data_IF_245997881807
#
_entry.id   IF_245997881807
#
_cell.length_a   1.000
_cell.length_b   1.000
_cell.length_c   1.000
_cell.angle_alpha   90.00
_cell.angle_beta   90.00
_cell.angle_gamma   90.00
#
_symmetry.space_group_name_H-M   'P 1'
#
loop_
_entity.id
_entity.type
_entity.pdbx_description
1 polymer ?
#
# COMPACT_ATOMS: atom_id res chain seq x y z
N UNK A 1 -42.61 32.43 -8.09
CA UNK A 1 -42.70 30.99 -8.61
C UNK A 1 -43.37 30.35 -9.49
N UNK A 2 -42.54 30.29 -10.81
CA UNK A 2 -42.83 29.74 -11.99
C UNK A 2 -42.08 28.30 -12.34
N UNK A 3 -43.43 27.21 -12.22
CA UNK A 3 -43.05 26.21 -12.45
C UNK A 3 -43.21 26.26 -14.21
N UNK A 4 -41.55 25.45 -14.47
CA UNK A 4 -41.50 25.02 -16.29
C UNK A 4 -42.07 23.71 -15.91
N UNK A 5 -42.60 23.44 -17.25
CA UNK A 5 -42.88 21.61 -17.33
C UNK A 5 -41.99 21.11 -18.26
N UNK A 6 -41.46 20.36 -17.65
CA UNK A 6 -40.51 19.33 -18.13
C UNK A 6 -40.90 18.50 -19.20
N UNK A 7 -41.94 18.26 -20.12
CA UNK A 7 -42.89 17.19 -20.84
C UNK A 7 -42.06 17.63 -22.63
N UNK A 8 -41.09 18.53 -22.95
CA UNK A 8 -41.40 19.16 -24.24
C UNK A 8 -40.11 18.47 -24.65
N UNK A 9 -39.17 17.70 -24.14
CA UNK A 9 -37.57 16.96 -24.13
C UNK A 9 -37.73 15.82 -25.14
N UNK A 10 -38.69 15.36 -24.34
CA UNK A 10 -38.97 13.46 -25.22
C UNK A 10 -39.61 13.15 -26.37
N UNK A 11 -39.53 14.30 -27.19
CA UNK A 11 -40.45 14.21 -28.27
C UNK A 11 -39.77 14.11 -29.67
N UNK A 12 -38.47 14.91 -29.40
CA UNK A 12 -37.39 15.33 -30.70
C UNK A 12 -36.58 14.12 -30.89
N UNK A 13 -36.14 13.43 -29.66
CA UNK A 13 -35.41 12.15 -29.70
C UNK A 13 -35.80 11.07 -30.76
N UNK A 14 -36.98 10.80 -31.11
CA UNK A 14 -37.61 9.78 -31.51
C UNK A 14 -37.95 9.74 -32.63
N UNK A 15 -38.00 10.96 -33.41
CA UNK A 15 -38.25 10.99 -34.95
C UNK A 15 -37.11 10.89 -35.40
N UNK A 16 -35.67 11.16 -35.24
CA UNK A 16 -34.27 11.23 -36.01
C UNK A 16 -33.68 9.42 -35.90
N UNK A 17 -34.30 8.79 -35.61
CA UNK A 17 -33.56 7.51 -35.53
C UNK A 17 -34.64 6.64 -36.25
N UNK A 18 -35.81 6.45 -36.67
CA UNK A 18 -36.53 6.53 -37.34
C UNK A 18 -36.27 6.41 -39.19
N UNK A 19 -35.88 7.80 -39.44
CA UNK A 19 -35.04 8.14 -40.75
C UNK A 19 -33.57 7.74 -41.25
N UNK A 20 -32.41 7.01 -40.08
CA UNK A 20 -31.42 6.44 -40.58
C UNK A 20 -31.77 5.47 -40.82
N UNK A 21 -32.59 4.06 -40.44
CA UNK A 21 -33.05 2.70 -40.99
C UNK A 21 -32.97 2.60 -42.21
N UNK A 22 -33.29 3.15 -43.04
CA UNK A 22 -34.07 3.07 -44.37
C UNK A 22 -33.09 2.99 -45.55
N UNK A 23 -31.68 3.24 -45.11
CA UNK A 23 -30.89 3.45 -46.72
C UNK A 23 -29.76 2.62 -46.72
N UNK A 24 -29.71 1.64 -46.26
CA UNK A 24 -29.01 0.00 -46.41
C UNK A 24 -29.40 -0.86 -46.62
N UNK A 25 -30.49 -0.92 -47.54
CA UNK A 25 -30.77 -2.24 -47.96
C UNK A 25 -30.57 -2.04 -49.75
N UNK A 26 -28.55 -2.23 -50.06
CA UNK A 26 -28.81 -2.63 -51.80
C UNK A 26 -26.90 -3.29 -51.21
N UNK A 27 -26.50 -3.81 -50.06
CA UNK A 27 -25.57 -4.86 -49.91
C UNK A 27 -26.42 -6.29 -49.53
N UNK A 28 -26.21 -7.31 -49.73
CA UNK A 28 -26.72 -8.57 -49.38
C UNK A 28 -26.33 -9.14 -47.81
N UNK A 29 -25.46 -7.93 -47.13
CA UNK A 29 -24.17 -8.69 -45.78
C UNK A 29 -25.52 -8.25 -44.76
N UNK A 30 -25.85 -9.04 -43.80
CA UNK A 30 -26.64 -8.74 -42.80
C UNK A 30 -25.81 -7.46 -42.08
N UNK A 31 -26.27 -7.43 -40.74
CA UNK A 31 -25.72 -6.03 -40.13
C UNK A 31 -24.25 -6.76 -39.43
N UNK A 32 -24.41 -8.35 -38.55
CA UNK A 32 -23.50 -8.83 -38.29
C UNK A 32 -22.09 -9.03 -39.58
N UNK A 33 -22.68 -9.46 -40.70
CA UNK A 33 -21.79 -9.67 -41.72
C UNK A 33 -20.48 -8.18 -41.38
N UNK A 34 -21.27 -7.42 -41.67
CA UNK A 34 -20.87 -5.84 -41.49
C UNK A 34 -20.15 -5.72 -40.31
N UNK A 35 -20.42 -5.96 -39.06
CA UNK A 35 -19.62 -5.52 -37.97
C UNK A 35 -18.54 -7.01 -37.58
N UNK A 36 -18.85 -8.05 -37.87
CA UNK A 36 -17.50 -9.21 -38.38
C UNK A 36 -16.82 -8.42 -39.28
N UNK A 37 -16.46 -7.92 -40.22
CA UNK A 37 -15.96 -7.17 -41.15
C UNK A 37 -14.71 -6.32 -40.90
N UNK A 38 -15.55 -4.96 -40.28
CA UNK A 38 -15.02 -4.06 -39.73
C UNK A 38 -14.75 -4.19 -38.24
N UNK A 39 -14.94 -5.11 -37.91
CA UNK A 39 -14.44 -5.44 -36.24
C UNK A 39 -14.07 -6.78 -35.83
N UNK A 40 -13.33 -7.00 -36.33
CA UNK A 40 -12.35 -8.44 -36.12
C UNK A 40 -12.81 -8.82 -34.74
N UNK A 41 -12.94 -9.75 -34.08
CA UNK A 41 -12.80 -10.93 -32.91
C UNK A 41 -11.58 -10.38 -32.84
N UNK A 42 -11.30 -9.34 -31.12
CA UNK A 42 -10.23 -9.26 -30.17
C UNK A 42 -10.20 -10.03 -28.95
N UNK A 43 -8.85 -11.04 -29.21
CA UNK A 43 -8.32 -11.43 -27.81
C UNK A 43 -7.67 -10.33 -27.09
N UNK A 44 -8.22 -10.63 -25.56
CA UNK A 44 -7.74 -9.44 -24.24
C UNK A 44 -7.89 -10.08 -23.05
N UNK A 45 -6.79 -9.65 -22.14
CA UNK A 45 -6.76 -9.92 -20.52
C UNK A 45 -7.77 -9.16 -19.66
N UNK A 46 -7.98 -9.79 -19.43
CA UNK A 46 -8.95 -9.35 -18.05
C UNK A 46 -8.58 -9.87 -16.54
N UNK A 47 -8.35 -8.96 -15.97
CA UNK A 47 -7.75 -8.72 -14.44
C UNK A 47 -8.60 -9.37 -13.77
N UNK A 48 -8.81 -10.17 -12.66
CA UNK A 48 -10.08 -11.04 -12.13
C UNK A 48 -10.63 -10.18 -10.79
N UNK A 49 -9.52 -9.31 -10.47
CA UNK A 49 -10.26 -8.02 -9.27
C UNK A 49 -10.76 -6.54 -9.45
N UNK A 50 -10.09 -6.50 -10.82
CA UNK A 50 -10.56 -5.14 -11.46
C UNK A 50 -10.31 -4.84 -12.71
N UNK A 51 -11.09 -4.26 -13.48
CA UNK A 51 -11.19 -3.95 -15.14
C UNK A 51 -9.87 -2.76 -15.57
N UNK A 52 -9.16 -2.63 -14.44
CA UNK A 52 -7.77 -2.34 -14.84
C UNK A 52 -6.75 -3.04 -15.19
N UNK A 53 -5.43 -2.89 -15.86
CA UNK A 53 -4.79 -3.96 -15.89
C UNK A 53 -3.45 -4.18 -14.59
N UNK A 54 -3.25 -3.33 -13.94
CA UNK A 54 -2.52 -3.26 -13.03
C UNK A 54 -3.23 -3.77 -11.49
N UNK A 55 -2.97 -4.88 -11.00
CA UNK A 55 -3.15 -5.24 -9.28
C UNK A 55 -1.98 -5.48 -8.85
N UNK A 56 -2.32 -4.63 -7.55
CA UNK A 56 -1.66 -4.29 -6.36
C UNK A 56 -1.45 -5.32 -5.24
N UNK A 57 -0.59 -6.09 -4.59
CA UNK A 57 -0.38 -6.65 -3.46
C UNK A 57 0.07 -6.56 -2.64
N UNK A 58 -0.23 -6.69 -1.35
CA UNK A 58 0.69 -6.01 -0.33
C UNK A 58 1.36 -7.55 0.71
N UNK A 59 2.39 -7.44 0.45
CA UNK A 59 3.16 -8.30 1.08
C UNK A 59 3.74 -7.62 2.68
N UNK A 60 3.72 -8.28 3.99
CA UNK A 60 4.17 -7.56 5.10
C UNK A 60 5.48 -8.82 5.51
N UNK A 61 6.53 -8.34 5.52
CA UNK A 61 7.71 -9.03 6.16
C UNK A 61 7.82 -8.95 7.66
N UNK A 62 7.49 -9.77 8.58
CA UNK A 62 7.63 -10.13 9.97
C UNK A 62 8.99 -10.81 10.18
N UNK A 63 8.84 -10.90 11.64
CA UNK A 63 10.33 -11.61 12.62
C UNK A 63 9.66 -13.05 11.54
N UNK A 64 8.38 -13.52 11.56
CA UNK A 64 7.95 -15.07 11.31
C UNK A 64 7.99 -15.08 10.01
N UNK A 65 8.68 -14.15 8.75
CA UNK A 65 8.29 -14.91 7.61
C UNK A 65 8.07 -13.81 7.09
N UNK A 66 7.25 -14.19 6.08
CA UNK A 66 6.32 -12.97 4.45
C UNK A 66 5.00 -13.38 4.58
N UNK A 67 4.13 -12.52 5.02
CA UNK A 67 2.56 -13.00 4.93
C UNK A 67 2.24 -11.87 3.63
N UNK A 68 0.84 -12.07 3.58
CA UNK A 68 -0.09 -11.89 2.42
C UNK A 68 -0.40 -12.06 1.34
N UNK A 69 -1.08 -11.51 0.35
CA UNK A 69 -1.56 -11.81 -0.94
C UNK A 69 -0.27 -12.23 -1.94
N UNK A 70 -0.34 -13.58 -2.66
CA UNK A 70 1.37 -13.80 -3.19
C UNK A 70 0.80 -14.25 -4.51
N UNK A 71 -0.70 -14.08 -5.08
CA UNK A 71 -1.55 -14.82 -6.31
C UNK A 71 -1.96 -14.02 -6.65
N UNK A 72 -2.01 -13.45 -8.05
CA UNK A 72 -2.83 -12.38 -8.67
C UNK A 72 -3.23 -13.71 -9.93
N UNK A 73 -4.47 -13.15 -10.32
CA UNK A 73 -5.08 -13.99 -11.44
C UNK A 73 -6.05 -13.41 -12.59
N UNK A 74 -5.82 -14.04 -13.81
CA UNK A 74 -6.36 -13.31 -14.87
C UNK A 74 -7.23 -14.29 -15.73
N UNK A 75 -8.12 -14.09 -16.59
CA UNK A 75 -8.88 -15.07 -17.86
C UNK A 75 -8.15 -13.71 -19.16
N UNK A 76 -7.70 -15.11 -20.25
CA UNK A 76 -8.32 -14.59 -21.48
C UNK A 76 -9.30 -14.53 -21.94
N UNK A 77 -9.68 -13.24 -22.75
CA UNK A 77 -11.19 -13.25 -23.26
C UNK A 77 -10.82 -13.14 -24.51
N UNK A 78 -12.14 -13.51 -24.97
CA UNK A 78 -12.61 -12.75 -26.58
C UNK A 78 -13.98 -12.22 -26.40
N UNK A 79 -13.86 -10.54 -27.09
CA UNK A 79 -15.30 -10.03 -27.62
C UNK A 79 -16.18 -10.62 -27.88
N UNK A 80 -16.22 -11.39 -28.75
CA UNK A 80 -17.17 -12.16 -29.35
C UNK A 80 -16.87 -14.12 -29.34
N UNK A 81 -17.82 -14.86 -29.80
CA UNK A 81 -17.44 -16.12 -29.69
C UNK A 81 -17.08 -16.51 -30.89
N UNK A 82 -15.51 -17.60 -30.89
CA UNK A 82 -14.87 -18.03 -32.28
C UNK A 82 -15.93 -19.74 -32.23
N UNK A 83 -15.96 -19.27 -33.52
CA UNK A 83 -16.38 -20.67 -33.88
C UNK A 83 -15.55 -22.03 -33.63
N UNK A 84 -13.89 -22.02 -33.32
CA UNK A 84 -13.17 -22.67 -33.53
C UNK A 84 -12.58 -22.40 -31.79
N UNK A 85 -11.44 -23.89 -31.61
CA UNK A 85 -11.29 -23.33 -30.15
C UNK A 85 -9.55 -22.04 -30.53
N UNK A 86 -9.22 -21.25 -30.07
CA UNK A 86 -8.55 -19.94 -29.43
C UNK A 86 -7.51 -20.34 -28.91
N UNK A 87 -6.31 -20.68 -29.13
CA UNK A 87 -5.01 -20.73 -28.28
C UNK A 87 -4.28 -19.15 -28.15
N UNK A 88 -4.06 -19.28 -27.23
CA UNK A 88 -3.23 -18.12 -27.15
C UNK A 88 -2.17 -18.01 -26.23
N UNK A 89 -0.58 -17.98 -27.08
CA UNK A 89 0.50 -18.11 -26.33
C UNK A 89 0.93 -16.64 -24.79
N UNK A 90 1.50 -16.84 -24.13
CA UNK A 90 1.43 -15.84 -22.79
C UNK A 90 3.13 -15.80 -22.63
N UNK A 91 3.41 -14.78 -22.74
CA UNK A 91 4.60 -14.10 -22.17
C UNK A 91 5.01 -13.82 -20.80
N UNK A 92 5.70 -14.24 -19.64
CA UNK A 92 6.19 -13.77 -18.65
C UNK A 92 7.43 -13.19 -18.46
N UNK A 93 7.00 -11.95 -17.91
CA UNK A 93 8.19 -10.90 -17.66
C UNK A 93 8.38 -10.05 -16.50
N UNK A 94 9.89 -10.99 -15.70
CA UNK A 94 9.90 -10.03 -14.22
C UNK A 94 10.94 -9.07 -14.68
N UNK A 95 10.79 -7.35 -13.97
CA UNK A 95 11.09 -6.63 -13.59
C UNK A 95 12.44 -6.22 -13.29
N UNK A 96 12.50 -7.44 -12.13
CA UNK A 96 13.47 -7.73 -11.07
C UNK A 96 14.13 -9.10 -11.72
N UNK A 97 15.04 -9.22 -12.41
CA UNK A 97 15.87 -10.22 -13.02
C UNK A 97 16.28 -11.61 -11.94
N UNK A 98 16.57 -10.63 -10.65
CA UNK A 98 17.12 -11.80 -9.45
C UNK A 98 15.96 -12.28 -8.87
N UNK A 99 14.67 -11.77 -8.94
CA UNK A 99 13.76 -13.02 -8.89
C UNK A 99 12.81 -13.44 -9.71
N UNK A 100 13.35 -13.09 -11.16
CA UNK A 100 12.59 -14.40 -11.71
C UNK A 100 12.48 -14.86 -12.02
N UNK A 101 13.47 -16.10 -10.95
CA UNK A 101 13.10 -17.36 -10.92
C UNK A 101 11.95 -17.96 -9.91
N UNK A 102 11.56 -16.60 -9.02
CA UNK A 102 10.64 -16.87 -7.92
C UNK A 102 9.46 -16.64 -8.79
N UNK A 103 8.82 -15.92 -9.14
CA UNK A 103 7.34 -16.59 -10.08
C UNK A 103 7.17 -17.01 -11.05
N UNK A 104 6.33 -17.48 -10.70
CA UNK A 104 5.49 -18.69 -11.62
C UNK A 104 4.23 -18.39 -12.48
N UNK A 105 4.05 -18.82 -13.87
CA UNK A 105 2.67 -18.38 -14.44
C UNK A 105 2.22 -19.96 -14.21
N UNK A 106 0.81 -20.37 -14.35
CA UNK A 106 0.44 -21.10 -13.88
C UNK A 106 0.16 -22.23 -15.37
N UNK A 107 0.22 -21.27 -16.63
CA UNK A 107 0.71 -21.65 -17.79
C UNK A 107 0.64 -20.89 -18.66
N UNK A 108 1.54 -21.13 -20.02
CA UNK A 108 2.02 -20.09 -21.11
C UNK A 108 1.24 -20.15 -22.34
N UNK A 109 -0.03 -21.43 -22.21
CA UNK A 109 -1.12 -21.10 -23.10
C UNK A 109 -1.95 -20.75 -22.33
N UNK A 110 -3.06 -20.40 -23.10
CA UNK A 110 -4.64 -20.28 -22.56
C UNK A 110 -5.45 -20.61 -23.97
N UNK A 111 -6.42 -21.78 -23.62
CA UNK A 111 -7.43 -21.54 -24.50
C UNK A 111 -8.62 -21.58 -24.49
N UNK A 112 -9.28 -20.87 -25.51
CA UNK A 112 -10.49 -20.41 -25.24
C UNK A 112 -11.43 -21.23 -26.17
N UNK A 113 -12.16 -22.07 -25.51
CA UNK A 113 -12.98 -23.01 -26.36
C UNK A 113 -14.38 -22.76 -27.42
N UNK A 114 -14.11 -23.25 -28.56
CA UNK A 114 -15.75 -22.57 -29.35
C UNK A 114 -17.01 -22.82 -28.66
N UNK A 115 -17.42 -21.53 -28.89
CA UNK A 115 -18.18 -21.24 -28.52
C UNK A 115 -18.30 -20.56 -27.07
N UNK A 116 -17.68 -20.20 -26.59
CA UNK A 116 -16.70 -19.94 -25.04
C UNK A 116 -16.36 -18.05 -25.24
N UNK A 117 -16.27 -17.32 -24.09
CA UNK A 117 -15.83 -16.07 -24.27
C UNK A 117 -14.86 -16.00 -23.76
N UNK A 118 -14.30 -16.67 -22.49
CA UNK A 118 -13.17 -16.73 -21.71
C UNK A 118 -12.47 -18.28 -21.85
N UNK A 119 -11.25 -18.40 -21.09
CA UNK A 119 -10.27 -19.30 -20.99
C UNK A 119 -10.48 -19.93 -19.23
N UNK A 120 -9.94 -20.61 -19.09
CA UNK A 120 -9.66 -20.82 -17.85
C UNK A 120 -9.39 -20.24 -16.85
N UNK A 121 -9.64 -19.71 -15.56
CA UNK A 121 -8.58 -18.84 -15.25
C UNK A 121 -6.76 -19.18 -15.21
N UNK A 122 -6.24 -18.20 -15.05
CA UNK A 122 -4.13 -18.38 -15.23
C UNK A 122 -3.67 -17.64 -13.86
N UNK A 123 -2.65 -18.41 -12.89
CA UNK A 123 -2.20 -17.32 -11.89
C UNK A 123 -1.03 -16.85 -12.24
N UNK A 124 -0.70 -15.71 -11.63
CA UNK A 124 0.89 -15.47 -11.43
C UNK A 124 0.89 -15.74 -9.80
N UNK A 125 1.77 -16.35 -9.92
CA UNK A 125 2.65 -16.35 -8.07
C UNK A 125 4.01 -16.50 -7.68
N UNK A 126 4.02 -15.72 -6.52
CA UNK A 126 5.49 -15.21 -6.21
C UNK A 126 5.79 -16.08 -5.33
N UNK A 127 6.59 -16.32 -5.42
CA UNK A 127 7.33 -17.80 -4.50
C UNK A 127 7.72 -16.48 -2.53
N UNK A 128 7.62 -16.90 -2.03
CA UNK A 128 7.48 -15.93 -0.39
C UNK A 128 9.09 -16.78 0.43
N UNK A 129 9.02 -17.50 -0.03
CA UNK A 129 10.42 -17.84 0.47
C UNK A 129 11.93 -17.61 0.01
N UNK A 130 11.44 -17.58 -1.69
CA UNK A 130 12.78 -17.24 -2.76
C UNK A 130 12.99 -15.91 -2.16
N UNK A 131 12.21 -14.64 -1.73
CA UNK A 131 12.51 -13.71 -1.09
C UNK A 131 12.72 -13.42 0.53
N UNK A 132 12.33 -14.50 0.70
CA UNK A 132 12.12 -13.97 2.76
C UNK A 132 13.63 -13.69 3.31
N UNK A 133 15.05 -13.84 2.93
CA UNK A 133 16.46 -13.44 3.20
C UNK A 133 16.74 -11.52 2.44
N UNK A 134 15.58 -11.11 1.94
CA UNK A 134 15.43 -9.33 1.52
C UNK A 134 14.74 -8.45 2.32
N UNK A 135 15.57 -8.25 3.66
CA UNK A 135 15.17 -7.40 4.38
C UNK A 135 14.82 -6.08 3.93
N UNK A 136 15.21 -5.00 3.04
CA UNK A 136 14.63 -4.20 2.56
C UNK A 136 13.12 -4.21 1.85
N UNK A 137 12.67 -2.99 1.57
CA UNK A 137 11.08 -3.04 1.01
C UNK A 137 11.14 -2.97 -0.35
N UNK A 138 10.74 -3.85 -1.27
CA UNK A 138 10.45 -3.63 -2.60
C UNK A 138 9.73 -4.34 -3.04
N UNK A 139 9.81 -3.58 -4.61
CA UNK A 139 8.41 -3.83 -5.44
C UNK A 139 8.72 -4.81 -6.22
N UNK A 140 8.14 -5.94 -6.59
CA UNK A 140 7.76 -6.62 -7.42
C UNK A 140 6.96 -6.44 -8.74
N UNK A 141 7.72 -6.28 -9.93
CA UNK A 141 6.45 -5.85 -11.40
C UNK A 141 6.62 -7.19 -11.76
N UNK A 142 5.38 -7.56 -12.21
CA UNK A 142 5.02 -9.02 -12.92
C UNK A 142 4.20 -8.36 -14.28
N UNK A 143 5.15 -8.69 -15.37
CA UNK A 143 4.19 -8.41 -16.29
C UNK A 143 3.73 -10.00 -17.38
N UNK A 144 2.22 -10.26 -18.23
CA UNK A 144 2.04 -10.84 -18.72
C UNK A 144 1.69 -10.77 -19.84
N UNK A 145 2.05 -10.62 -21.02
CA UNK A 145 1.55 -10.01 -22.50
C UNK A 145 1.24 -11.46 -23.11
N UNK A 146 -0.18 -11.21 -24.13
CA UNK A 146 -0.15 -12.13 -25.30
C UNK A 146 0.66 -12.28 -26.25
N UNK A 147 1.60 -12.68 -26.73
CA UNK A 147 2.58 -12.97 -27.55
C UNK A 147 2.05 -13.40 -29.08
N UNK A 148 1.10 -14.51 -28.79
CA UNK A 148 0.50 -14.72 -30.12
C UNK A 148 -0.96 -15.77 -29.91
N UNK A 149 -1.25 -15.41 -31.39
CA UNK A 149 -2.58 -16.29 -31.22
C UNK A 149 -2.52 -17.59 -32.24
N UNK A 150 -2.88 -18.68 -31.97
CA UNK A 150 -2.74 -19.91 -32.89
C UNK A 150 -4.56 -20.20 -32.97
N UNK A 151 -4.95 -20.23 -33.74
CA UNK A 151 -6.30 -20.21 -34.22
C UNK A 151 -6.62 -20.36 -35.67
N UNK A 152 -7.11 -21.79 -36.11
CA UNK A 152 -7.73 -21.86 -37.46
C UNK A 152 -8.68 -20.72 -37.68
N UNK A 153 -9.74 -20.38 -36.92
CA UNK A 153 -10.51 -19.43 -37.40
C UNK A 153 -10.04 -18.11 -37.41
N UNK A 154 -10.02 -17.78 -39.22
CA UNK A 154 -9.25 -15.90 -39.97
C UNK A 154 -9.78 -15.23 -39.05
N UNK A 155 -9.52 -14.17 -38.89
CA UNK A 155 -9.47 -12.40 -38.83
C UNK A 155 -9.45 -12.31 -36.96
N UNK A 156 -9.07 -13.14 -36.09
CA UNK A 156 -8.96 -12.79 -35.12
C UNK A 156 -7.47 -12.34 -34.47
N UNK A 157 -7.74 -10.95 -34.09
CA UNK A 157 -6.72 -10.07 -33.25
C UNK A 157 -5.99 -10.06 -32.08
N UNK A 158 -4.94 -9.64 -31.55
CA UNK A 158 -4.81 -9.03 -30.09
C UNK A 158 -5.37 -7.65 -30.21
N UNK A 159 -5.70 -7.24 -28.59
CA UNK A 159 -6.30 -6.27 -28.41
C UNK A 159 -5.16 -5.32 -28.35
N UNK A 160 -5.04 -3.95 -28.73
CA UNK A 160 -4.04 -3.16 -28.71
C UNK A 160 -4.13 -2.31 -27.36
N UNK A 161 -5.02 -2.98 -26.46
CA UNK A 161 -5.04 -1.75 -25.24
C UNK A 161 -5.14 -2.31 -24.31
N UNK A 162 -5.43 -4.24 -23.95
CA UNK A 162 -5.47 -4.82 -23.35
C UNK A 162 -5.10 -6.15 -23.20
N UNK A 163 -3.59 -6.01 -23.41
CA UNK A 163 -3.19 -7.44 -24.17
C UNK A 163 -2.26 -7.60 -23.27
N UNK A 164 -2.12 -7.06 -21.80
CA UNK A 164 -1.05 -7.02 -20.48
C UNK A 164 -1.86 -7.50 -19.65
N UNK A 165 -1.27 -8.31 -18.79
CA UNK A 165 -1.88 -7.97 -16.93
C UNK A 165 -0.46 -7.72 -16.31
N UNK A 166 -0.78 -7.06 -15.36
CA UNK A 166 0.26 -6.34 -14.77
C UNK A 166 0.00 -6.57 -13.30
N UNK A 167 0.95 -7.30 -12.34
CA UNK A 167 0.77 -7.30 -10.89
C UNK A 167 2.27 -6.55 -10.50
N UNK A 168 1.91 -6.10 -9.27
CA UNK A 168 2.73 -5.42 -8.18
C UNK A 168 2.67 -5.49 -6.56
N UNK A 169 4.06 -6.77 -6.69
CA UNK A 169 3.77 -7.36 -5.12
C UNK A 169 5.13 -6.60 -4.25
N UNK A 170 4.42 -5.59 -3.96
CA UNK A 170 4.75 -4.65 -2.44
C UNK A 170 5.33 -5.48 -1.38
N UNK A 171 6.31 -5.30 -1.15
CA UNK A 171 7.10 -5.94 0.63
C UNK A 171 7.33 -4.59 1.09
N UNK A 172 7.12 -4.91 2.33
CA UNK A 172 7.77 -4.43 3.63
C UNK A 172 8.86 -4.38 3.94
N UNK A 173 9.77 -3.46 4.09
CA UNK A 173 11.41 -3.76 4.84
C UNK A 173 10.33 -4.83 6.16
N UNK A 174 11.58 -5.91 6.34
CA UNK A 174 11.65 -6.42 7.49
C UNK A 174 11.30 -5.97 8.64
N UNK A 175 10.22 -6.59 9.50
CA UNK A 175 10.23 -5.84 10.85
C UNK A 175 10.35 -6.87 12.25
N UNK A 176 11.14 -6.12 12.69
CA UNK A 176 11.48 -6.85 13.85
C UNK A 176 10.26 -7.30 14.85
N UNK A 177 9.27 -7.01 15.12
CA UNK A 177 7.93 -7.15 16.07
C UNK A 177 8.07 -6.77 17.12
N UNK A 178 9.21 -5.38 17.18
CA UNK A 178 9.57 -5.14 18.78
C UNK A 178 8.36 -4.29 19.16
N UNK A 179 7.37 -4.02 18.92
CA UNK A 179 6.65 -3.28 19.19
C UNK A 179 5.41 -3.44 20.18
N UNK A 180 5.15 -2.87 21.63
CA UNK A 180 4.12 -3.19 22.74
C UNK A 180 3.66 -1.63 23.04
N UNK A 181 2.16 -1.86 23.12
CA UNK A 181 1.06 -0.91 22.75
C UNK A 181 0.51 -0.97 24.37
N UNK A 182 0.26 0.63 24.89
CA UNK A 182 -0.06 0.26 25.96
C UNK A 182 1.06 0.25 27.79
N UNK A 183 0.12 0.36 28.55
CA UNK A 183 1.36 0.29 29.85
C UNK A 183 1.56 -1.15 30.25
N UNK A 184 0.65 -1.82 29.91
CA UNK A 184 1.21 -3.15 30.43
C UNK A 184 2.25 -4.05 30.30
N UNK A 185 2.95 -3.53 28.93
CA UNK A 185 4.20 -4.10 28.72
C UNK A 185 5.73 -3.71 29.05
N UNK A 186 5.55 -2.60 29.71
CA UNK A 186 6.81 -1.40 29.68
C UNK A 186 6.62 -1.48 31.29
N UNK A 187 7.71 -1.48 31.91
CA UNK A 187 8.62 -1.17 33.41
C UNK A 187 8.63 -0.18 33.33
N UNK A 188 7.70 1.25 33.40
CA UNK A 188 8.36 2.57 33.66
C UNK A 188 8.94 2.74 34.86
N UNK A 189 9.44 1.99 35.96
CA UNK A 189 10.42 1.94 36.81
C UNK A 189 12.07 2.09 36.25
N UNK A 190 12.27 1.62 34.82
CA UNK A 190 13.08 1.37 34.38
C UNK A 190 13.25 2.04 33.25
N UNK A 191 12.21 3.04 32.86
CA UNK A 191 12.30 3.82 31.62
C UNK A 191 12.56 5.23 32.10
N UNK A 192 12.71 6.19 31.25
CA UNK A 192 12.59 7.81 31.44
C UNK A 192 12.82 8.56 30.28
N UNK A 193 11.79 9.65 30.37
CA UNK A 193 11.92 10.67 29.47
C UNK A 193 12.93 11.30 29.09
N UNK A 194 13.44 11.70 28.24
CA UNK A 194 14.99 11.97 27.95
C UNK A 194 14.63 13.73 27.16
N UNK A 195 15.45 14.54 27.59
CA UNK A 195 15.20 15.99 26.93
C UNK A 195 13.60 16.43 26.92
N UNK A 196 13.01 16.00 28.21
CA UNK A 196 11.47 16.19 28.12
C UNK A 196 11.04 17.58 27.86
N UNK A 197 11.84 18.58 28.27
CA UNK A 197 11.52 20.28 29.17
C UNK A 197 12.27 21.10 27.77
N UNK A 198 13.02 20.37 27.23
CA UNK A 198 13.77 21.22 26.00
C UNK A 198 13.79 20.19 24.53
N UNK A 199 13.05 19.71 24.41
CA UNK A 199 13.22 18.77 23.13
C UNK A 199 13.00 20.31 22.16
N UNK A 200 11.90 20.94 22.18
CA UNK A 200 12.17 22.28 21.20
C UNK A 200 13.21 22.56 20.70
N UNK A 201 14.34 23.04 21.61
CA UNK A 201 15.40 23.25 21.35
C UNK A 201 16.68 22.53 20.25
N UNK A 202 16.34 21.05 21.42
CA UNK A 202 17.01 20.21 21.07
C UNK A 202 17.04 18.83 19.87
N UNK A 203 15.75 19.01 19.40
CA UNK A 203 15.14 18.11 18.54
C UNK A 203 14.67 18.71 17.19
N UNK A 204 14.91 18.18 16.24
CA UNK A 204 14.35 18.91 15.04
C UNK A 204 13.13 17.46 14.33
N UNK A 205 12.03 18.18 13.86
CA UNK A 205 10.99 17.58 13.06
C UNK A 205 10.83 17.45 11.77
N UNK A 206 11.01 16.69 11.06
CA UNK A 206 10.88 16.75 9.45
C UNK A 206 9.53 15.84 8.77
N UNK A 207 8.82 16.80 7.91
CA UNK A 207 7.78 15.73 7.08
C UNK A 207 8.64 14.91 6.13
N UNK A 208 7.53 13.83 5.94
CA UNK A 208 7.98 12.57 5.29
C UNK A 208 6.75 12.36 4.13
N UNK A 209 5.53 12.88 4.34
CA UNK A 209 4.26 12.79 3.25
C UNK A 209 4.01 14.28 3.34
N UNK A 210 3.81 14.66 2.23
CA UNK A 210 3.36 16.62 1.91
C UNK A 210 1.65 16.32 2.11
N UNK A 211 0.97 17.59 2.04
CA UNK A 211 -0.10 17.87 2.27
C UNK A 211 -1.15 17.52 3.46
N UNK A 212 -0.40 18.02 4.18
CA UNK A 212 -1.41 17.76 6.04
C UNK A 212 -1.40 19.40 6.13
N UNK A 213 -2.37 19.36 7.18
CA UNK A 213 -3.07 20.57 7.84
C UNK A 213 -1.40 20.61 8.68
N UNK A 214 -1.56 21.89 9.20
CA UNK A 214 -0.07 22.25 10.06
C UNK A 214 1.76 22.01 9.36
N UNK A 215 1.65 21.53 8.33
CA UNK A 215 2.86 21.36 7.72
C UNK A 215 3.62 22.45 7.69
N UNK A 216 3.42 23.87 8.08
CA UNK A 216 4.38 24.88 7.92
C UNK A 216 4.73 25.15 9.60
N UNK A 217 4.54 24.07 10.28
CA UNK A 217 5.02 24.00 11.55
C UNK A 217 5.20 23.01 12.12
N UNK A 218 6.23 22.01 11.88
CA UNK A 218 7.31 20.75 12.64
C UNK A 218 6.88 20.70 13.51
N UNK A 219 7.53 21.62 14.42
CA UNK A 219 7.49 22.41 16.02
C UNK A 219 6.43 22.09 16.77
N UNK A 220 5.40 21.90 16.09
CA UNK A 220 3.88 21.72 17.00
C UNK A 220 4.22 20.24 17.71
N UNK A 221 5.16 19.52 17.05
CA UNK A 221 4.75 18.10 17.56
C UNK A 221 5.72 17.95 18.96
N UNK A 222 6.44 19.03 19.16
CA UNK A 222 7.34 19.33 20.27
C UNK A 222 7.40 19.96 20.85
N UNK A 223 6.73 21.20 20.68
CA UNK A 223 6.77 22.55 21.21
C UNK A 223 6.04 22.57 23.15
N UNK A 224 5.91 21.45 23.35
CA UNK A 224 4.78 21.25 24.34
C UNK A 224 3.69 22.16 24.90
N UNK A 225 2.68 22.43 23.62
CA UNK A 225 1.28 23.20 23.78
C UNK A 225 0.46 22.33 23.29
N UNK A 226 0.11 21.73 23.79
CA UNK A 226 -1.49 20.24 23.78
C UNK A 226 -2.21 21.31 22.89
N UNK A 227 -2.58 22.72 23.02
CA UNK A 227 -3.24 23.43 22.02
C UNK A 227 -3.13 23.74 20.60
N UNK A 228 -2.10 22.94 20.05
CA UNK A 228 -1.55 23.31 18.53
C UNK A 228 -1.53 21.57 18.10
N UNK A 229 -1.43 21.49 16.80
CA UNK A 229 -1.62 20.42 16.52
C UNK A 229 -1.07 20.23 14.83
N UNK A 230 -0.56 18.71 14.56
CA UNK A 230 -0.02 18.27 13.19
C UNK A 230 -1.30 17.66 12.18
N UNK A 231 -2.28 17.46 11.69
CA UNK A 231 -3.10 16.90 11.44
C UNK A 231 -3.67 16.63 10.68
N UNK A 232 -4.17 15.22 10.28
CA UNK A 232 -4.51 15.54 8.18
C UNK A 232 -6.62 14.51 8.60
N UNK A 233 -6.77 14.77 7.58
CA UNK A 233 -8.33 14.21 7.31
C UNK A 233 -8.09 13.00 6.59
N UNK A 234 -8.55 11.96 7.25
CA UNK A 234 -8.54 10.40 6.11
C UNK A 234 -7.45 9.76 5.85
N UNK A 235 -6.11 10.58 5.80
CA UNK A 235 -5.10 10.12 5.25
C UNK A 235 -3.80 9.81 6.22
N UNK A 236 -3.29 8.84 5.85
CA UNK A 236 -2.05 8.40 6.73
C UNK A 236 -1.02 9.45 6.41
N UNK A 237 -0.41 9.56 7.34
CA UNK A 237 1.10 10.47 7.48
C UNK A 237 2.61 10.08 7.87
N UNK A 238 3.10 10.80 7.74
CA UNK A 238 4.38 10.24 8.50
C UNK A 238 5.12 11.57 9.05
N UNK A 239 6.10 11.29 9.92
CA UNK A 239 7.49 12.51 10.31
C UNK A 239 8.25 11.80 10.91
N UNK A 240 9.48 12.25 10.67
CA UNK A 240 11.00 11.69 11.34
C UNK A 240 11.28 13.11 12.43
N UNK A 241 11.30 12.11 13.65
CA UNK A 241 12.20 13.40 14.71
C UNK A 241 13.55 13.03 15.28
N UNK A 242 14.55 13.86 15.13
CA UNK A 242 15.92 13.78 15.25
C UNK A 242 16.32 14.27 16.15
N UNK A 243 16.65 13.32 17.34
CA UNK A 243 16.90 13.97 18.73
C UNK A 243 18.05 14.62 19.11
N UNK A 244 18.88 15.28 17.47
CA UNK A 244 20.50 15.75 17.78
C UNK A 244 21.18 14.92 18.53
N UNK A 245 21.33 13.76 19.06
CA UNK A 245 22.08 12.95 19.24
C UNK A 245 21.93 11.28 19.33
N UNK A 246 22.63 10.37 19.25
CA UNK A 246 22.31 8.86 19.17
C UNK A 246 21.85 8.21 21.45
N UNK A 247 20.92 8.30 21.18
CA UNK A 247 20.24 7.32 22.10
C UNK A 247 20.71 6.05 21.96
N UNK A 248 21.44 5.67 22.92
CA UNK A 248 21.97 4.27 23.22
C UNK A 248 21.04 3.24 23.23
N UNK A 249 19.93 3.61 24.20
CA UNK A 249 18.84 2.62 25.01
C UNK A 249 17.64 3.15 24.61
N UNK A 250 17.43 3.56 23.22
CA UNK A 250 15.75 4.29 22.95
C UNK A 250 15.02 2.75 22.88
N UNK A 251 13.81 3.15 23.79
CA UNK A 251 13.07 2.31 24.27
C UNK A 251 11.71 2.62 24.11
N UNK A 252 11.23 3.40 23.26
CA UNK A 252 9.97 4.46 22.67
C UNK A 252 9.19 5.14 23.09
N UNK A 253 8.22 5.60 22.56
CA UNK A 253 7.52 6.59 22.52
C UNK A 253 6.50 7.09 23.22
N UNK A 254 5.87 8.09 23.61
CA UNK A 254 4.51 8.50 23.94
C UNK A 254 3.84 9.40 22.90
N UNK A 255 2.84 8.80 22.67
CA UNK A 255 2.68 10.39 21.46
C UNK A 255 1.10 10.66 21.70
N UNK A 256 0.77 12.30 21.58
CA UNK A 256 -0.40 12.46 22.59
C UNK A 256 -1.29 13.07 21.11
N UNK A 257 -2.36 13.08 21.49
CA UNK A 257 -3.73 13.65 20.24
C UNK A 257 -4.70 14.28 20.57
N UNK A 258 -4.72 14.96 20.11
CA UNK A 258 -6.15 16.28 20.28
C UNK A 258 -7.02 15.75 21.19
N UNK A 259 -7.81 14.67 21.22
CA UNK A 259 -8.68 14.12 21.62
C UNK A 259 -8.51 12.10 21.33
N UNK A 260 -9.32 11.22 21.99
CA UNK A 260 -9.22 10.28 21.41
C UNK A 260 -9.81 9.75 20.64
N UNK A 261 -11.05 10.31 19.75
CA UNK A 261 -11.09 10.13 18.47
C UNK A 261 -10.15 10.47 17.45
N UNK A 262 -9.04 11.06 18.16
CA UNK A 262 -8.13 11.24 16.53
C UNK A 262 -7.06 11.01 16.71
N UNK A 263 -6.86 9.50 17.49
CA UNK A 263 -5.62 8.36 17.66
C UNK A 263 -5.99 7.77 16.42
N UNK A 264 -4.55 7.41 15.61
CA UNK A 264 -4.78 6.84 14.90
C UNK A 264 -5.00 5.18 15.39
N UNK A 265 -5.69 4.36 14.30
CA UNK A 265 -6.14 3.19 14.42
C UNK A 265 -4.90 2.29 14.47
N UNK A 266 -4.06 2.21 13.49
CA UNK A 266 -2.53 1.62 12.97
C UNK A 266 -1.09 2.64 13.01
N UNK A 267 -0.16 2.44 13.67
CA UNK A 267 1.18 3.15 13.23
C UNK A 267 2.34 1.77 13.13
N UNK A 268 3.22 2.74 12.41
CA UNK A 268 4.52 1.96 11.87
C UNK A 268 5.56 3.06 13.23
N UNK A 269 6.44 2.23 13.38
CA UNK A 269 7.55 2.65 13.97
C UNK A 269 9.24 2.17 13.69
N UNK A 270 9.55 2.80 13.11
CA UNK A 270 11.25 3.16 12.65
C UNK A 270 12.26 3.68 13.11
N UNK A 271 13.56 3.27 13.41
CA UNK A 271 14.45 4.03 14.22
C UNK A 271 15.39 3.79 13.37
N UNK A 272 16.48 4.73 13.36
CA UNK A 272 17.59 4.94 12.95
C UNK A 272 18.81 5.97 13.60
N UNK A 273 19.82 5.10 13.27
CA UNK A 273 20.97 6.09 14.07
C UNK A 273 21.98 7.20 12.76
N UNK A 274 21.49 6.87 11.90
CA UNK A 274 22.08 7.72 11.49
C UNK A 274 21.45 8.68 9.66
N UNK A 275 20.29 8.24 10.07
CA UNK A 275 19.18 8.91 8.93
C UNK A 275 19.01 8.33 7.81
N UNK A 276 19.72 7.63 7.57
CA UNK A 276 19.79 6.58 6.43
C UNK A 276 19.53 5.36 6.01
N UNK A 277 20.05 4.61 6.87
CA UNK A 277 19.63 3.04 7.16
C UNK A 277 18.44 2.99 8.24
N UNK A 278 17.57 2.34 8.26
CA UNK A 278 16.33 1.95 9.37
C UNK A 278 15.88 1.15 9.49
N UNK A 279 15.90 0.42 11.07
CA UNK A 279 15.36 -0.62 11.38
C UNK A 279 13.70 -0.09 11.62
N UNK A 280 12.85 -1.42 10.88
CA UNK A 280 11.69 -1.33 10.98
C UNK A 280 11.71 -1.84 12.17
N UNK A 281 10.63 -1.01 13.59
CA UNK A 281 10.08 -1.33 14.73
C UNK A 281 9.28 -2.35 14.29
N UNK A 282 8.11 -2.22 13.73
CA UNK A 282 6.80 -3.34 13.56
C UNK A 282 5.93 -2.02 13.33
N UNK A 283 4.73 -2.96 13.79
CA UNK A 283 3.06 -2.28 13.33
C UNK A 283 2.36 -2.49 14.16
N UNK A 284 1.93 -1.58 15.22
CA UNK A 284 1.04 -1.64 16.29
C UNK A 284 -0.52 -1.31 15.93
N UNK A 285 -1.39 -1.85 16.50
CA UNK A 285 -2.79 -1.62 15.98
C UNK A 285 -3.14 -1.08 17.62
N UNK A 286 -3.79 0.21 17.25
CA UNK A 286 -3.71 1.51 18.66
C UNK A 286 -5.17 0.81 19.03
N UNK A 287 -5.82 -0.06 19.90
CA UNK A 287 -7.15 0.27 20.39
C UNK A 287 -7.60 1.68 20.89
N UNK A 288 -8.57 2.24 20.38
CA UNK A 288 -9.14 3.18 20.83
C UNK A 288 -9.45 3.84 22.33
N UNK A 289 -8.39 4.38 23.22
CA UNK A 289 -8.30 4.80 24.09
C UNK A 289 -9.29 5.14 25.00
N UNK A 290 -10.46 4.74 25.33
CA UNK A 290 -11.38 5.31 25.76
C UNK A 290 -10.96 6.21 27.36
N UNK A 291 -11.49 7.42 26.87
CA UNK A 291 -10.98 8.69 27.56
C UNK A 291 -9.15 9.42 27.67
N UNK A 292 -8.48 8.60 26.95
CA UNK A 292 -7.08 9.03 26.91
C UNK A 292 -6.62 9.45 25.25
N UNK A 293 -5.87 10.79 25.42
CA UNK A 293 -5.84 11.32 24.86
C UNK A 293 -4.17 11.51 23.91
N UNK A 294 -3.61 9.84 24.88
CA UNK A 294 -2.32 9.19 24.23
C UNK A 294 -2.21 8.07 24.22
N UNK A 295 -0.92 8.16 23.41
CA UNK A 295 -0.55 6.31 23.28
C UNK A 295 0.58 6.17 23.55
N UNK A 296 1.16 5.40 24.39
CA UNK A 296 2.37 4.34 24.84
C UNK A 296 2.55 3.52 23.65
N UNK A 297 3.49 3.84 23.08
CA UNK A 297 4.27 2.53 22.45
C UNK A 297 5.52 2.21 22.08
N UNK A 298 5.96 1.14 23.45
CA UNK A 298 6.93 0.80 23.78
C UNK A 298 7.91 -0.09 22.91
N UNK A 299 9.05 -1.02 23.65
CA UNK A 299 9.86 -1.74 22.23
C UNK A 299 10.24 -2.68 24.03
N UNK A 300 9.74 -4.29 22.92
CA UNK A 300 10.59 -5.14 24.03
C UNK A 300 11.71 -5.41 24.05
N UNK A 301 12.81 -4.54 23.58
CA UNK A 301 14.30 -4.46 23.97
C UNK A 301 14.29 -2.98 23.78
N UNK A 302 15.87 -2.96 23.98
CA UNK A 302 16.38 -1.33 23.97
C UNK A 302 17.30 -1.51 22.09
N UNK A 303 17.17 0.10 21.82
CA UNK A 303 17.58 0.38 20.37
C UNK A 303 18.33 1.07 20.41
N UNK A 304 19.47 1.36 19.23
CA UNK A 304 20.12 2.87 19.51
C UNK A 304 19.60 3.47 18.14
N UNK A 305 19.50 4.84 18.33
CA UNK A 305 18.50 5.54 18.05
C UNK A 305 19.17 6.91 17.79
N UNK A 306 18.95 7.46 16.56
CA UNK A 306 19.49 8.96 16.22
C UNK A 306 18.05 9.69 16.21
N UNK A 307 17.39 9.02 15.42
CA UNK A 307 15.82 9.14 14.30
C UNK A 307 14.83 8.11 14.48
N UNK A 308 13.89 9.00 14.80
CA UNK A 308 12.54 7.92 14.88
C UNK A 308 11.32 8.72 13.66
N UNK A 309 10.88 7.75 12.97
CA UNK A 309 9.92 7.73 12.08
C UNK A 309 8.60 6.95 12.57
N UNK A 310 7.95 7.96 12.54
CA UNK A 310 6.99 7.97 12.97
C UNK A 310 5.30 7.71 11.98
N UNK A 311 5.06 6.57 11.43
CA UNK A 311 3.91 6.58 10.37
C UNK A 311 2.75 6.21 10.65
N UNK A 312 1.54 7.00 10.48
CA UNK A 312 0.59 7.06 10.86
C UNK A 312 -0.57 5.49 9.26
N UNK A 313 -0.56 4.62 9.13
CA UNK A 313 -0.77 4.08 8.72
C UNK A 313 -2.00 3.38 8.16
N UNK A 314 -2.86 3.48 9.65
CA UNK A 314 -4.56 3.41 9.60
C UNK A 314 -4.86 5.30 10.25
N UNK A 315 -5.74 5.67 9.37
CA UNK A 315 -5.73 7.17 10.23
C UNK A 315 -7.14 6.65 11.37
N UNK A 316 -7.43 7.69 12.01
CA UNK A 316 -8.84 7.94 12.11
C UNK A 316 -9.47 8.86 11.14
N UNK A 317 -10.99 9.26 11.26
CA UNK A 317 -11.75 10.15 9.90
C UNK A 317 -10.47 11.30 10.03
N UNK A 318 -10.43 12.03 11.25
CA UNK A 318 -8.71 13.28 11.36
C UNK A 318 -8.21 13.06 12.69
N UNK A 319 -6.95 12.63 12.20
CA UNK A 319 -5.73 12.10 13.08
C UNK A 319 -5.36 13.55 12.89
N UNK A 320 -4.70 13.67 14.49
CA UNK A 320 -4.23 14.69 14.71
C UNK A 320 -3.27 15.06 15.74
N UNK A 321 -1.97 14.83 16.15
CA UNK A 321 -0.99 14.89 17.17
C UNK A 321 -0.46 15.98 17.36
N UNK A 322 -0.69 16.15 18.62
CA UNK A 322 -0.39 17.39 19.44
C UNK A 322 0.81 17.59 19.82
N UNK A 323 1.71 16.36 20.18
CA UNK A 323 2.70 15.72 21.46
C UNK A 323 3.64 14.66 20.72
N UNK A 324 4.53 14.71 20.81
CA UNK A 324 5.71 13.67 20.46
C UNK A 324 6.70 13.61 21.27
N UNK A 325 6.28 12.65 22.56
CA UNK A 325 7.94 12.00 23.75
C UNK A 325 8.44 10.97 23.40
N UNK A 326 9.82 10.56 23.75
CA UNK A 326 10.24 9.42 23.43
C UNK A 326 11.17 9.24 25.12
N UNK A 327 10.86 8.04 25.51
CA UNK A 327 11.89 7.41 26.36
C UNK A 327 13.13 6.67 26.21
N UNK A 328 13.60 6.27 27.59
CA UNK A 328 14.87 5.23 27.54
C UNK A 328 14.89 4.49 28.56
N UNK A 329 15.62 3.65 28.33
CA UNK A 329 15.64 2.41 29.87
C UNK A 329 17.11 3.45 30.54
N UNK A 330 17.11 3.14 31.62
CA UNK A 330 17.59 4.38 32.71
C UNK A 330 18.64 3.02 33.05
N UNK A 331 19.76 4.15 33.14
CA UNK A 331 21.18 3.24 33.01
C UNK A 331 21.44 3.38 34.22
N UNK A 332 21.43 1.68 34.65
CA UNK A 332 22.23 0.74 35.66
C UNK A 332 23.29 1.63 36.27
N UNK A 333 23.42 2.16 37.52
CA UNK A 333 24.48 2.94 37.62
C UNK A 333 25.71 1.32 38.11
N UNK A 334 27.09 1.77 37.14
CA UNK A 334 27.71 0.99 36.82
C UNK A 334 28.39 0.54 38.19
N UNK A 335 28.95 -0.90 38.37
CA UNK A 335 29.16 -1.40 39.52
C UNK A 335 30.51 0.21 40.03
N UNK A 336 31.39 0.12 39.05
CA UNK A 336 32.58 1.79 39.26
C UNK A 336 31.91 3.01 39.87
N UNK A 337 30.85 3.31 39.43
CA UNK A 337 29.92 4.37 39.89
C UNK A 337 30.09 4.36 41.46
N UNK A 338 29.49 3.12 41.97
CA UNK A 338 29.71 2.87 43.51
C UNK A 338 30.74 2.93 44.30
N UNK A 339 31.91 2.58 43.70
CA UNK A 339 33.35 2.45 44.17
C UNK A 339 34.45 3.86 44.61
N UNK A 340 33.55 5.03 43.26
CA UNK A 340 34.36 6.11 43.57
C UNK A 340 33.79 6.83 44.77
N UNK A 341 32.79 6.84 45.45
CA UNK A 341 32.33 7.86 46.58
C UNK A 341 33.11 7.51 47.89
N UNK A 342 34.24 5.92 48.24
CA UNK A 342 34.51 6.01 49.39
C UNK A 342 35.93 5.94 49.90
N UNK A 343 36.19 7.57 49.61
CA UNK A 343 37.61 7.77 50.09
C UNK A 343 37.94 9.70 50.20
N UNK A 344 37.12 9.80 51.57
CA UNK A 344 37.75 11.09 51.86
C UNK A 344 37.19 11.06 53.63
#
# INVERSE_FOLDING_TARGET
MKRYNKHWILGLCAATMALGLGSCKKSGDSVDTLLERNYPPRVYIQADRYSVPVNSYILQHGSAGIVGDHVGYFTIRLNRPSTQDVVVTLKLTVDNADVASAVTLSATEATIKAGQLASEPISVTLDLNAIASREGAEDYTVKVNIESIKSAASGIAISSNLNLYSAIFSKSARSEDALVVGDSGIDFSQVHYFDQTDRATKWTVSQVTEGIDGANDLKRLIDGNYGTDFASNNRGFSFVVDFGKVVKKFRGVDVRYWADWAAPKEIQLECSTDGTTWTNLGRANLAPLKGEDKTFVGLKKAYPARYVRYTITKPAGRTSVTEFYAFEDVEEASADDLFTGATE
#
